data_IF_280191929555
#
_entry.id   IF_280191929555
#
_cell.length_a   1.000
_cell.length_b   1.000
_cell.length_c   1.000
_cell.angle_alpha   90.00
_cell.angle_beta   90.00
_cell.angle_gamma   90.00
#
_symmetry.space_group_name_H-M   'P 1'
#
loop_
_entity.id
_entity.type
_entity.pdbx_description
1 polymer ?
#
# COMPACT_ATOMS: atom_id res chain seq x y z
N UNK A 1 -3.20 -2.66 0.97
CA UNK A 1 -2.70 -2.52 -0.67
C UNK A 1 -2.69 -4.15 -1.04
N UNK A 2 -2.43 -4.22 -2.69
CA UNK A 2 -2.64 -5.43 -3.12
C UNK A 2 -1.41 -5.01 -3.89
N UNK A 3 -0.37 -6.06 -3.51
CA UNK A 3 0.43 -6.03 -4.84
C UNK A 3 0.28 -7.18 -5.91
N UNK A 4 0.65 -6.64 -6.81
CA UNK A 4 0.64 -7.51 -8.43
C UNK A 4 1.78 -7.64 -8.70
N UNK A 5 2.19 -8.59 -8.99
CA UNK A 5 3.50 -9.20 -9.35
C UNK A 5 3.25 -10.60 -10.77
N UNK A 6 3.68 -9.89 -11.58
CA UNK A 6 3.53 -11.07 -13.06
C UNK A 6 5.03 -11.59 -12.90
N UNK A 7 5.51 -12.55 -13.04
CA UNK A 7 6.49 -13.20 -13.09
C UNK A 7 7.33 -13.11 -14.30
N UNK A 8 6.18 -13.36 -15.96
CA UNK A 8 6.55 -13.52 -17.09
C UNK A 8 7.00 -12.39 -17.74
N UNK A 9 6.44 -11.08 -17.14
CA UNK A 9 6.72 -10.00 -17.80
C UNK A 9 7.59 -9.12 -16.41
N UNK A 10 7.74 -9.12 -15.39
CA UNK A 10 8.40 -8.54 -14.20
C UNK A 10 7.48 -8.15 -13.75
N UNK A 11 6.54 -7.11 -14.20
CA UNK A 11 6.14 -5.84 -14.32
C UNK A 11 5.22 -6.56 -12.69
N UNK A 12 5.39 -4.90 -11.94
CA UNK A 12 4.86 -5.06 -10.03
C UNK A 12 3.33 -3.36 -10.51
N UNK A 13 2.79 -3.97 -10.35
CA UNK A 13 1.42 -2.49 -9.85
C UNK A 13 1.17 -3.21 -8.90
N UNK A 14 0.58 -1.93 -8.29
CA UNK A 14 -0.06 -1.36 -6.51
C UNK A 14 -1.12 -0.82 -6.99
N UNK A 15 -2.20 -1.81 -6.18
CA UNK A 15 -3.61 -1.30 -6.22
C UNK A 15 -4.14 -0.87 -4.43
N UNK A 16 -4.38 0.23 -4.34
CA UNK A 16 -4.60 0.91 -3.04
C UNK A 16 -6.48 0.97 -2.87
N UNK A 17 -6.91 -0.48 -2.12
CA UNK A 17 -8.02 -0.19 -1.62
C UNK A 17 -8.49 0.47 0.15
N UNK A 18 -9.26 1.48 -0.45
CA UNK A 18 -9.83 2.60 0.62
C UNK A 18 -10.19 1.67 1.96
N UNK A 19 -9.69 2.20 3.00
CA UNK A 19 -10.37 1.20 3.90
C UNK A 19 -11.79 1.25 4.43
N UNK A 20 -12.76 2.58 3.87
CA UNK A 20 -13.64 2.83 4.66
C UNK A 20 -15.24 2.68 3.49
N UNK A 21 -14.74 1.57 2.28
CA UNK A 21 -15.45 0.87 1.39
C UNK A 21 -16.36 0.26 2.47
N UNK A 22 -17.64 0.84 2.03
CA UNK A 22 -19.07 -0.40 2.19
C UNK A 22 -18.91 -1.61 1.63
N UNK A 23 -18.76 -2.65 1.83
CA UNK A 23 -18.42 -3.96 1.32
C UNK A 23 -19.20 -5.04 2.27
N UNK A 24 -19.31 -6.00 1.07
CA UNK A 24 -20.09 -7.04 2.02
C UNK A 24 -19.23 -8.09 2.76
N UNK A 25 -18.98 -8.49 4.16
CA UNK A 25 -17.85 -9.31 5.14
C UNK A 25 -18.31 -10.46 4.68
N UNK A 26 -18.27 -11.66 4.38
CA UNK A 26 -18.75 -13.27 4.79
C UNK A 26 -19.07 -13.42 6.12
N UNK A 27 -20.24 -13.85 6.60
CA UNK A 27 -20.90 -14.29 7.82
C UNK A 27 -21.04 -12.35 9.11
N UNK A 28 -21.03 -11.17 8.71
CA UNK A 28 -20.93 -10.27 9.57
C UNK A 28 -21.93 -9.34 8.39
N UNK A 29 -22.50 -9.05 7.68
CA UNK A 29 -23.48 -8.25 6.56
C UNK A 29 -22.00 -7.16 6.04
N UNK A 30 -23.12 -6.41 5.66
CA UNK A 30 -22.03 -4.88 4.85
C UNK A 30 -21.67 -4.39 6.24
N UNK A 31 -20.32 -3.78 6.18
CA UNK A 31 -19.31 -2.85 7.01
C UNK A 31 -18.28 -2.42 6.35
N UNK A 32 -17.41 -1.09 6.73
CA UNK A 32 -16.04 -1.00 6.35
C UNK A 32 -15.09 -2.29 5.56
N UNK A 33 -14.65 -1.51 4.67
CA UNK A 33 -13.56 -3.16 4.52
C UNK A 33 -12.62 -3.72 5.34
N UNK A 34 -11.87 -2.59 6.41
CA UNK A 34 -11.14 -3.05 7.59
C UNK A 34 -11.98 -3.95 8.63
N UNK A 35 -12.92 -3.48 8.70
CA UNK A 35 -13.88 -4.09 9.62
C UNK A 35 -13.53 -6.16 9.36
N UNK A 36 -13.53 -6.41 7.88
CA UNK A 36 -13.15 -7.57 7.63
C UNK A 36 -11.67 -7.96 8.43
N UNK A 37 -10.76 -7.31 8.18
CA UNK A 37 -9.32 -7.75 9.12
C UNK A 37 -9.75 -7.67 10.25
N UNK A 38 -10.40 -6.94 11.07
CA UNK A 38 -10.75 -6.65 12.61
C UNK A 38 -11.48 -7.96 13.00
N UNK A 39 -12.34 -8.52 12.39
CA UNK A 39 -13.41 -9.38 12.52
C UNK A 39 -12.75 -11.08 12.39
N UNK A 40 -12.06 -11.23 11.35
CA UNK A 40 -11.50 -12.62 10.82
C UNK A 40 -9.96 -12.51 10.18
N UNK A 41 -9.16 -11.32 10.91
CA UNK A 41 -7.46 -11.30 10.46
C UNK A 41 -7.63 -11.17 8.75
N UNK A 42 -6.47 -11.62 7.71
CA UNK A 42 -6.36 -11.58 6.85
C UNK A 42 -7.08 -12.36 5.78
N UNK A 43 -7.21 -13.39 6.50
CA UNK A 43 -7.94 -14.77 5.39
C UNK A 43 -9.45 -13.96 5.83
N UNK A 44 -10.15 -13.82 6.09
CA UNK A 44 -11.22 -12.78 6.03
C UNK A 44 -11.21 -11.36 5.29
N UNK A 45 -10.16 -10.84 5.34
CA UNK A 45 -10.25 -10.06 4.58
C UNK A 45 -10.30 -10.40 2.88
N UNK A 46 -9.08 -11.33 3.15
CA UNK A 46 -9.01 -11.64 1.35
C UNK A 46 -10.76 -11.99 1.07
N UNK A 47 -11.07 -12.79 1.59
CA UNK A 47 -12.50 -13.56 1.06
C UNK A 47 -13.53 -12.74 0.66
N UNK A 48 -13.35 -11.46 1.71
CA UNK A 48 -14.64 -9.81 1.34
C UNK A 48 -14.00 -9.59 0.35
N UNK A 49 -12.37 -9.00 -0.16
CA UNK A 49 -11.75 -8.50 -1.30
C UNK A 49 -12.27 -9.68 -2.60
N UNK A 50 -12.28 -10.52 -2.73
CA UNK A 50 -13.00 -11.78 -3.45
C UNK A 50 -14.22 -11.81 -3.93
N UNK A 51 -15.29 -11.72 -2.79
CA UNK A 51 -16.50 -11.55 -2.97
C UNK A 51 -16.74 -10.20 -3.28
N UNK A 52 -16.15 -8.54 -3.18
CA UNK A 52 -16.57 -7.55 -3.90
C UNK A 52 -16.26 -7.27 -5.09
N UNK A 53 -15.00 -7.66 -5.29
CA UNK A 53 -13.79 -7.47 -6.16
C UNK A 53 -13.79 -8.44 -7.47
N UNK A 54 -13.82 -9.38 -6.84
CA UNK A 54 -13.14 -10.97 -7.66
C UNK A 54 -11.81 -10.94 -7.66
N UNK A 55 -11.06 -10.51 -7.11
CA UNK A 55 -9.86 -10.46 -6.75
C UNK A 55 -9.05 -11.51 -6.07
N UNK A 56 -8.79 -12.61 -6.58
CA UNK A 56 -7.50 -13.53 -5.58
C UNK A 56 -6.30 -13.18 -5.16
N UNK A 57 -6.19 -12.78 -3.98
CA UNK A 57 -5.70 -12.73 -2.97
C UNK A 57 -4.65 -13.80 -2.61
N UNK A 58 -3.29 -14.10 -3.56
CA UNK A 58 -2.37 -15.28 -2.98
C UNK A 58 -2.22 -15.63 -1.73
N UNK A 59 -1.43 -14.16 -1.48
CA UNK A 59 -0.73 -13.90 -0.22
C UNK A 59 -0.63 -12.95 0.63
N UNK A 60 -0.26 -12.81 1.60
CA UNK A 60 -0.50 -11.30 2.63
C UNK A 60 0.65 -11.37 3.13
N UNK A 61 1.09 -9.88 3.57
CA UNK A 61 2.23 -9.37 3.71
C UNK A 61 1.66 -8.49 4.96
N UNK A 62 2.03 -8.30 6.33
CA UNK A 62 1.67 -7.11 7.34
C UNK A 62 2.64 -6.71 7.95
N UNK A 63 2.88 -5.65 8.12
CA UNK A 63 4.27 -4.75 8.89
C UNK A 63 3.37 -4.01 10.23
N UNK A 64 4.27 -3.76 10.96
CA UNK A 64 3.94 -3.20 11.95
C UNK A 64 4.74 -1.94 12.03
N UNK A 65 4.61 -0.53 12.07
CA UNK A 65 5.20 0.30 12.56
C UNK A 65 6.50 0.69 12.65
N UNK A 66 7.27 -0.02 14.13
CA UNK A 66 8.61 -0.31 14.17
C UNK A 66 9.15 -1.46 12.40
N UNK A 67 8.57 -1.67 11.97
CA UNK A 67 9.19 -2.54 10.63
C UNK A 67 9.26 -1.46 9.53
N UNK A 68 8.37 -1.23 9.36
CA UNK A 68 8.07 0.39 8.60
C UNK A 68 9.42 1.33 8.83
N UNK A 69 9.51 2.06 9.78
CA UNK A 69 10.47 3.09 10.28
C UNK A 69 11.75 2.43 9.96
N UNK A 70 12.14 0.59 10.57
CA UNK A 70 13.63 0.22 10.47
C UNK A 70 14.20 -0.17 8.65
N UNK A 71 12.41 -0.40 7.73
CA UNK A 71 12.97 -0.78 6.14
C UNK A 71 13.31 0.73 5.67
N UNK A 72 12.68 1.62 5.80
CA UNK A 72 13.03 3.01 5.64
C UNK A 72 14.47 3.14 5.98
N UNK A 73 14.73 3.42 7.01
CA UNK A 73 16.24 3.91 7.40
C UNK A 73 17.25 2.95 6.60
N UNK A 74 17.10 1.11 6.66
CA UNK A 74 17.53 0.74 6.00
C UNK A 74 17.80 1.19 4.62
N UNK A 75 16.68 0.88 3.32
CA UNK A 75 16.74 0.58 2.18
C UNK A 75 16.86 2.44 1.66
N UNK A 76 16.94 3.58 3.03
CA UNK A 76 17.18 4.69 2.13
C UNK A 76 17.70 5.37 3.46
N UNK A 77 18.77 5.26 3.70
CA UNK A 77 19.52 5.99 4.58
C UNK A 77 19.87 7.60 4.80
N UNK A 78 19.81 8.02 3.53
CA UNK A 78 19.41 9.23 3.16
C UNK A 78 18.14 10.45 3.61
N UNK A 79 17.27 9.08 3.59
CA UNK A 79 15.99 9.76 4.24
C UNK A 79 14.90 9.32 2.72
N UNK A 80 14.07 9.89 2.34
CA UNK A 80 13.33 9.78 1.46
C UNK A 80 12.32 11.12 1.05
N UNK A 81 12.59 11.86 -0.26
CA UNK A 81 12.34 13.13 -0.71
C UNK A 81 10.73 13.37 -0.58
N UNK A 82 10.28 14.33 -0.36
CA UNK A 82 8.82 14.63 -0.58
C UNK A 82 8.77 16.13 -0.71
N UNK A 83 7.60 16.25 -1.00
CA UNK A 83 7.26 18.13 -0.94
C UNK A 83 5.78 18.20 -0.09
N UNK A 84 6.24 18.15 1.15
CA UNK A 84 4.95 18.95 1.94
C UNK A 84 4.30 20.01 1.82
N UNK A 85 2.84 19.91 1.25
CA UNK A 85 1.40 20.77 1.20
C UNK A 85 2.01 22.11 1.76
N UNK A 86 1.91 21.82 3.20
CA UNK A 86 1.14 22.37 4.19
C UNK A 86 2.27 21.90 5.78
N UNK A 87 1.69 22.71 7.20
CA UNK A 87 2.09 22.15 8.03
C UNK A 87 1.12 20.63 8.53
N UNK A 88 2.29 19.75 8.59
CA UNK A 88 1.47 18.48 9.17
C UNK A 88 1.67 17.78 10.54
N UNK A 89 1.36 17.98 11.52
CA UNK A 89 1.65 17.75 12.87
C UNK A 89 1.22 16.04 12.89
N UNK A 90 2.27 15.31 13.10
CA UNK A 90 2.32 13.95 12.44
C UNK A 90 2.28 13.01 13.70
N UNK A 91 2.46 13.61 14.74
CA UNK A 91 1.83 12.89 16.33
C UNK A 91 3.36 13.47 17.15
N UNK A 92 2.97 13.01 18.27
CA UNK A 92 4.69 12.85 19.41
C UNK A 92 4.88 14.12 19.49
N UNK A 93 4.72 15.65 19.21
CA UNK A 93 5.02 16.69 19.16
C UNK A 93 5.69 16.92 17.94
N UNK A 94 5.92 16.07 16.66
CA UNK A 94 6.62 16.15 15.45
C UNK A 94 5.73 16.94 14.63
N UNK A 95 5.84 17.80 14.16
CA UNK A 95 5.15 18.40 13.13
C UNK A 95 6.25 18.76 11.96
N UNK A 96 5.94 18.34 10.49
CA UNK A 96 6.63 18.73 9.56
C UNK A 96 5.91 20.00 8.67
N UNK A 97 7.06 20.51 8.49
CA UNK A 97 6.68 22.04 7.97
C UNK A 97 6.42 22.10 6.67
N UNK A 98 6.22 23.06 5.59
CA UNK A 98 5.97 23.21 4.15
C UNK A 98 7.03 23.00 3.56
N UNK A 99 7.00 22.44 2.36
CA UNK A 99 8.06 22.59 1.37
C UNK A 99 8.79 21.19 1.06
N UNK A 100 10.63 21.35 0.72
CA UNK A 100 10.77 19.88 0.58
C UNK A 100 11.71 19.70 1.81
N UNK A 101 11.31 18.03 1.73
CA UNK A 101 12.00 17.23 2.47
C UNK A 101 12.39 15.87 3.22
N UNK A 102 13.36 16.01 3.56
CA UNK A 102 14.11 14.35 3.44
C UNK A 102 13.38 13.96 4.93
N UNK A 103 12.65 12.59 4.65
CA UNK A 103 12.41 12.30 5.50
C UNK A 103 12.28 10.47 6.28
N UNK A 104 13.11 10.25 7.56
CA UNK A 104 13.24 9.17 7.79
C UNK A 104 12.11 8.26 8.43
N UNK A 105 12.58 7.41 9.03
CA UNK A 105 11.52 5.91 9.29
C UNK A 105 10.51 6.58 10.12
N UNK A 106 10.38 7.13 11.61
CA UNK A 106 9.78 7.93 12.10
C UNK A 106 8.60 9.47 11.48
N UNK A 107 9.03 10.00 10.47
CA UNK A 107 9.21 11.52 10.04
C UNK A 107 7.85 10.66 8.80
N UNK A 108 8.23 9.73 8.17
CA UNK A 108 8.10 8.83 7.17
C UNK A 108 6.98 8.08 7.45
N UNK A 109 6.59 8.00 8.38
CA UNK A 109 5.81 6.85 8.96
C UNK A 109 4.74 8.24 9.46
N UNK A 110 5.22 9.23 10.06
CA UNK A 110 3.81 10.04 10.05
C UNK A 110 3.31 10.48 9.01
N UNK A 111 3.95 10.85 8.12
CA UNK A 111 4.40 11.22 6.77
C UNK A 111 2.56 10.53 5.77
N UNK A 112 2.78 9.09 5.84
CA UNK A 112 1.95 8.21 5.28
C UNK A 112 0.79 7.94 6.09
N UNK A 113 1.28 7.98 7.44
CA UNK A 113 -0.46 8.31 8.68
C UNK A 113 -1.03 9.47 8.67
N UNK A 114 -0.78 10.65 8.02
CA UNK A 114 -1.46 11.62 8.45
C UNK A 114 -2.78 11.29 7.42
N UNK A 115 -4.10 12.46 8.08
CA UNK A 115 -4.92 12.17 7.74
C UNK A 115 -5.60 13.78 7.81
N UNK A 116 -5.51 14.33 8.40
CA UNK A 116 -5.72 16.39 9.06
C UNK A 116 -5.47 16.75 8.19
N UNK A 117 -5.90 16.63 6.29
CA UNK A 117 -6.55 17.32 5.32
C UNK A 117 -7.54 16.74 4.54
N UNK A 118 -8.04 18.16 3.94
CA UNK A 118 -9.08 18.31 3.15
C UNK A 118 -9.52 16.90 2.06
N UNK A 119 -8.57 16.03 2.23
CA UNK A 119 -8.35 14.85 0.88
C UNK A 119 -8.58 13.09 2.05
N UNK A 120 -8.37 14.02 3.30
CA UNK A 120 -8.43 12.50 4.19
C UNK A 120 -7.80 11.65 3.47
N UNK A 121 -8.68 10.11 3.72
CA UNK A 121 -8.34 9.14 2.99
C UNK A 121 -7.64 9.16 1.74
N UNK A 122 -8.26 9.94 1.05
CA UNK A 122 -7.82 10.02 -0.75
C UNK A 122 -6.28 10.69 -0.34
N UNK A 123 -5.98 11.52 -0.10
CA UNK A 123 -4.37 12.12 0.12
C UNK A 123 -3.46 11.27 0.98
N UNK A 124 -3.83 10.59 2.17
CA UNK A 124 -2.93 9.55 2.15
C UNK A 124 -2.74 8.56 1.51
N UNK A 125 -3.96 7.38 1.08
CA UNK A 125 -3.70 6.93 -0.42
C UNK A 125 -2.14 7.24 -1.04
N UNK A 126 -2.37 8.44 -1.75
CA UNK A 126 -1.68 8.99 -2.13
C UNK A 126 -0.16 9.21 -2.04
N UNK A 127 0.07 9.54 -0.48
CA UNK A 127 1.32 9.65 -0.03
C UNK A 127 1.47 8.35 -0.12
N UNK A 128 0.97 7.19 0.53
CA UNK A 128 1.53 5.49 0.97
C UNK A 128 1.82 5.09 -0.68
N UNK A 129 1.28 5.80 -1.84
CA UNK A 129 1.82 5.21 -2.59
C UNK A 129 3.07 5.72 -3.64
N UNK A 130 3.29 7.36 -3.33
CA UNK A 130 4.41 7.86 -3.92
C UNK A 130 5.60 7.30 -2.22
N UNK A 131 5.45 6.79 -1.73
CA UNK A 131 6.45 6.37 -0.45
C UNK A 131 7.01 4.85 -0.96
N UNK A 132 6.22 4.03 -1.36
CA UNK A 132 6.30 2.48 -2.08
C UNK A 132 7.15 2.94 -3.44
N UNK A 133 6.70 3.92 -4.41
CA UNK A 133 7.27 4.01 -5.24
C UNK A 133 8.48 4.29 -4.96
N UNK A 134 8.88 5.05 -4.36
CA UNK A 134 10.22 6.04 -3.93
C UNK A 134 11.12 4.87 -3.23
N UNK A 135 10.60 4.34 -2.03
CA UNK A 135 10.89 3.13 -2.01
C UNK A 135 11.67 1.96 -2.66
N UNK A 136 10.96 2.07 -3.87
CA UNK A 136 11.31 0.82 -4.90
C UNK A 136 12.86 1.34 -5.50
N UNK A 137 12.49 2.81 -6.10
CA UNK A 137 13.65 3.13 -6.61
C UNK A 137 15.02 3.60 -5.73
N UNK A 138 14.70 3.55 -4.06
CA UNK A 138 16.37 3.96 -3.57
C UNK A 138 16.37 2.02 -3.35
N UNK A 139 15.27 1.31 -3.53
CA UNK A 139 16.05 0.34 -3.22
C UNK A 139 16.71 -0.51 -4.75
N UNK A 140 16.50 -0.07 -5.75
CA UNK A 140 16.88 -0.55 -7.16
C UNK A 140 18.35 0.05 -7.21
N UNK A 141 18.69 1.80 -6.64
CA UNK A 141 19.57 2.65 -6.14
C UNK A 141 20.94 2.01 -5.55
N UNK A 142 20.28 1.28 -4.80
CA UNK A 142 21.65 0.64 -3.99
C UNK A 142 21.97 -0.86 -4.71
N UNK A 143 22.68 -0.82 -5.30
CA UNK A 143 23.57 -1.63 -5.74
C UNK A 143 24.04 -2.78 -4.82
N UNK A 144 23.73 -2.56 -3.75
CA UNK A 144 24.40 -3.16 -2.61
C UNK A 144 23.52 -4.86 -2.21
N UNK A 145 23.82 -5.99 -3.09
CA UNK A 145 23.19 -6.98 -2.12
C UNK A 145 24.07 -7.27 -1.15
N UNK A 146 25.05 -6.46 -0.27
CA UNK A 146 25.33 -6.92 1.03
C UNK A 146 24.36 -5.92 1.95
N UNK A 147 23.45 -5.38 2.01
CA UNK A 147 22.20 -5.12 2.54
C UNK A 147 20.67 -6.09 2.44
N UNK A 148 21.19 -7.38 1.93
CA UNK A 148 20.11 -8.45 1.42
C UNK A 148 19.94 -9.27 3.08
N UNK A 149 21.07 -9.28 3.87
CA UNK A 149 21.06 -9.92 5.02
C UNK A 149 20.06 -9.91 5.86
N UNK A 150 19.96 -8.50 5.91
CA UNK A 150 20.01 -7.28 7.03
C UNK A 150 18.38 -6.84 6.41
N UNK A 151 17.82 -7.20 5.54
CA UNK A 151 17.16 -6.87 5.03
C UNK A 151 15.67 -8.12 5.06
N UNK A 152 16.22 -9.29 4.59
CA UNK A 152 15.53 -10.64 5.11
C UNK A 152 15.75 -10.82 6.78
N UNK A 153 16.54 -10.39 7.67
CA UNK A 153 16.31 -10.22 9.42
C UNK A 153 15.28 -9.39 9.32
N UNK A 154 14.62 -7.97 8.76
CA UNK A 154 14.22 -7.45 9.09
C UNK A 154 12.45 -7.87 8.63
N UNK A 155 12.49 -8.59 7.49
CA UNK A 155 11.56 -9.19 7.14
C UNK A 155 10.93 -10.47 7.79
N UNK A 156 11.82 -10.69 8.45
CA UNK A 156 11.70 -12.44 9.28
C UNK A 156 10.95 -11.83 10.73
N UNK A 157 11.33 -10.31 11.06
CA UNK A 157 11.11 -10.36 12.21
C UNK A 157 10.12 -8.97 12.85
N UNK A 158 9.78 -8.50 11.12
CA UNK A 158 9.05 -7.28 11.54
C UNK A 158 7.45 -7.41 10.32
N UNK A 159 7.61 -8.02 9.53
CA UNK A 159 6.64 -9.01 8.63
C UNK A 159 6.02 -10.16 9.03
N UNK A 160 4.87 -10.34 9.48
CA UNK A 160 3.82 -11.26 9.14
C UNK A 160 3.61 -11.39 7.80
N UNK A 161 3.84 -12.99 7.15
CA UNK A 161 3.67 -13.27 5.74
C UNK A 161 3.65 -14.91 5.77
N UNK A 162 2.85 -15.04 4.51
CA UNK A 162 2.51 -16.26 4.18
C UNK A 162 3.50 -16.63 3.06
N UNK A 163 3.98 -15.86 2.41
CA UNK A 163 5.12 -16.19 1.30
C UNK A 163 6.03 -16.47 1.27
N UNK A 164 6.06 -17.69 0.55
CA UNK A 164 7.67 -18.21 1.46
C UNK A 164 8.64 -17.60 0.53
N UNK A 165 9.90 -17.91 1.23
CA UNK A 165 11.10 -17.00 1.25
C UNK A 165 11.91 -17.41 -0.24
N UNK A 166 11.90 -18.25 -0.77
CA UNK A 166 12.40 -18.52 -2.12
C UNK A 166 11.88 -17.63 -3.18
N UNK A 167 10.36 -17.21 -2.82
CA UNK A 167 9.26 -16.62 -3.90
C UNK A 167 9.67 -15.23 -3.58
N UNK A 168 9.92 -14.38 -2.38
CA UNK A 168 10.64 -13.16 -1.53
C UNK A 168 11.92 -13.00 -2.45
N UNK A 169 12.43 -14.23 -2.53
CA UNK A 169 13.80 -13.72 -3.20
C UNK A 169 13.63 -13.34 -4.42
N UNK A 170 12.92 -14.12 -5.21
CA UNK A 170 12.76 -13.64 -6.71
C UNK A 170 12.42 -13.15 -7.06
N UNK A 171 10.96 -12.10 -6.44
CA UNK A 171 10.67 -10.82 -6.21
C UNK A 171 11.49 -9.78 -5.79
N UNK A 172 12.22 -10.17 -5.33
CA UNK A 172 13.38 -9.25 -4.53
C UNK A 172 14.38 -8.70 -5.86
N UNK A 173 14.93 -9.96 -6.07
CA UNK A 173 15.87 -9.78 -7.34
C UNK A 173 15.29 -8.96 -8.35
N UNK A 174 14.35 -9.24 -8.95
CA UNK A 174 13.55 -8.61 -10.18
C UNK A 174 13.58 -7.33 -9.50
N UNK A 175 12.86 -7.10 -8.56
CA UNK A 175 12.83 -5.54 -8.39
C UNK A 175 14.17 -4.55 -8.18
N UNK A 176 15.17 -5.43 -7.60
CA UNK A 176 16.75 -4.82 -7.58
C UNK A 176 17.23 -4.45 -8.74
N UNK A 177 17.03 -5.46 -9.89
CA UNK A 177 17.65 -5.38 -11.40
C UNK A 177 16.74 -4.57 -11.89
N UNK A 178 15.99 -3.73 -11.60
CA UNK A 178 15.09 -2.71 -12.51
C UNK A 178 14.14 -3.75 -13.36
N UNK A 179 14.09 -5.24 -13.33
CA UNK A 179 12.98 -5.84 -14.27
C UNK A 179 11.80 -5.15 -14.46
N UNK A 180 11.66 -5.22 -13.26
CA UNK A 180 10.09 -4.66 -13.03
C UNK A 180 9.69 -2.78 -13.81
N UNK A 181 10.29 -2.50 -14.39
CA UNK A 181 10.34 -0.60 -14.90
C UNK A 181 9.24 0.10 -14.22
N UNK A 182 8.81 0.87 -14.23
CA UNK A 182 7.63 1.81 -13.50
C UNK A 182 6.62 1.09 -12.58
N UNK A 183 6.49 1.27 -11.47
CA UNK A 183 5.04 0.90 -11.17
C UNK A 183 3.95 1.48 -11.01
N UNK A 184 3.08 0.83 -11.23
CA UNK A 184 1.81 1.43 -11.81
C UNK A 184 0.73 1.22 -10.42
N UNK A 185 0.21 2.31 -9.74
CA UNK A 185 -0.53 2.66 -9.30
C UNK A 185 -2.13 2.79 -9.12
N UNK A 186 -2.51 1.39 -8.51
CA UNK A 186 -4.19 2.50 -8.90
C UNK A 186 -5.19 2.59 -7.45
N UNK A 187 -5.90 3.74 -7.40
CA UNK A 187 -6.76 3.62 -5.84
C UNK A 187 -8.05 3.31 -5.96
N UNK A 188 -9.05 2.23 -5.23
CA UNK A 188 -10.15 1.99 -5.63
C UNK A 188 -10.65 2.40 -4.34
N UNK A 189 -11.95 3.43 -4.30
CA UNK A 189 -12.88 3.79 -5.79
C UNK A 189 -11.71 4.68 -6.49
N UNK A 190 -12.07 4.37 -7.74
CA UNK A 190 -11.70 5.58 -8.33
C UNK A 190 -12.29 7.14 -8.37
N UNK A 191 -11.83 8.20 -8.60
CA UNK A 191 -12.58 9.45 -8.66
C UNK A 191 -14.13 9.19 -9.31
N UNK A 192 -15.05 10.20 -8.61
CA UNK A 192 -16.76 9.60 -9.11
C UNK A 192 -17.18 8.51 -9.28
N UNK A 193 -16.36 7.26 -8.62
CA UNK A 193 -17.09 5.70 -8.52
C UNK A 193 -17.61 5.65 -7.22
N UNK A 194 -17.28 6.56 -5.97
CA UNK A 194 -18.29 6.58 -4.74
C UNK A 194 -18.81 7.70 -4.48
N UNK A 195 -19.83 7.50 -3.67
CA UNK A 195 -20.37 8.34 -2.69
C UNK A 195 -20.06 8.37 -1.26
N UNK A 196 -19.74 9.37 -0.58
CA UNK A 196 -19.42 9.28 1.03
C UNK A 196 -21.41 9.30 1.46
N UNK A 197 -21.88 8.31 2.56
CA UNK A 197 -23.22 8.00 3.42
C UNK A 197 -22.73 7.94 4.85
N UNK A 198 -23.55 8.25 5.68
CA UNK A 198 -23.73 7.66 7.18
C UNK A 198 -24.54 6.61 7.14
N UNK A 199 -24.38 5.62 7.68
CA UNK A 199 -25.09 4.70 8.39
C UNK A 199 -25.16 5.08 10.03
N UNK A 200 -26.43 4.17 10.43
CA UNK A 200 -26.71 4.91 11.73
C UNK A 200 -25.25 3.99 13.17
N UNK A 201 -25.08 3.14 12.50
CA UNK A 201 -24.21 2.27 13.20
C UNK A 201 -22.88 1.82 13.05
N UNK A 202 -22.82 2.68 11.66
CA UNK A 202 -21.45 2.12 10.83
C UNK A 202 -20.92 3.69 10.80
N UNK A 203 -21.04 4.62 10.48
CA UNK A 203 -20.53 5.85 10.49
C UNK A 203 -20.36 6.43 9.44
N UNK A 204 -19.78 6.92 9.13
CA UNK A 204 -19.69 7.65 7.11
C UNK A 204 -18.70 6.66 7.00
N UNK A 205 -19.11 6.20 5.65
CA UNK A 205 -18.22 4.79 4.61
C UNK A 205 -18.60 5.74 2.63
N UNK A 206 -17.75 4.74 2.35
CA UNK A 206 -17.66 5.05 0.68
C UNK A 206 -18.49 4.51 0.06
N UNK A 207 -19.75 4.61 -0.21
CA UNK A 207 -20.77 3.61 -0.92
C UNK A 207 -19.75 3.26 -2.68
N UNK A 208 -19.97 2.37 -2.69
CA UNK A 208 -19.01 1.93 -4.06
C UNK A 208 -20.00 2.06 -5.54
N UNK A 209 -19.84 2.17 -6.36
CA UNK A 209 -20.49 1.91 -7.74
C UNK A 209 -19.17 0.00 -7.88
N UNK A 210 -19.73 -1.02 -7.19
CA UNK A 210 -18.82 -2.16 -7.92
C UNK A 210 -18.31 -2.53 -9.57
N UNK A 211 -19.42 -2.17 -10.03
CA UNK A 211 -19.37 -2.47 -11.38
C UNK A 211 -18.45 -1.51 -11.87
N UNK A 212 -18.06 -0.33 -11.78
CA UNK A 212 -17.48 0.52 -12.34
C UNK A 212 -15.78 0.04 -12.13
N UNK A 213 -15.96 -0.04 -10.62
CA UNK A 213 -14.28 -0.18 -10.29
C UNK A 213 -14.04 -1.72 -10.48
N UNK A 214 -14.95 -3.06 -10.72
CA UNK A 214 -14.11 -4.09 -11.16
C UNK A 214 -13.96 -4.00 -12.67
N UNK A 215 -14.45 -3.16 -13.16
CA UNK A 215 -14.07 -2.98 -15.14
C UNK A 215 -12.51 -2.08 -14.78
N UNK A 216 -12.44 -1.16 -13.85
CA UNK A 216 -10.98 -0.24 -13.73
C UNK A 216 -10.34 -1.53 -13.41
N UNK A 217 -10.77 -2.14 -12.42
CA UNK A 217 -9.64 -2.85 -11.55
C UNK A 217 -9.02 -4.28 -13.19
N UNK A 218 -9.93 -4.50 -13.71
CA UNK A 218 -10.09 -5.63 -14.97
C UNK A 218 -8.75 -5.09 -15.50
N UNK A 219 -9.18 -4.04 -16.47
CA UNK A 219 -8.40 -3.09 -17.25
C UNK A 219 -7.28 -2.81 -16.68
N UNK A 220 -6.80 -2.41 -15.63
CA UNK A 220 -5.41 -2.17 -14.95
C UNK A 220 -5.18 -3.15 -14.89
N UNK A 221 -5.09 -4.18 -14.28
CA UNK A 221 -4.69 -5.62 -14.44
C UNK A 221 -4.34 -6.03 -15.72
N UNK A 222 -5.04 -6.04 -16.80
CA UNK A 222 -4.51 -6.74 -18.32
C UNK A 222 -3.81 -5.81 -18.79
N UNK A 223 -3.57 -4.26 -18.73
CA UNK A 223 -2.68 -3.43 -19.27
C UNK A 223 -0.90 -3.51 -18.80
N UNK A 224 -0.40 -4.12 -19.95
CA UNK A 224 0.95 -4.11 -19.66
C UNK A 224 1.63 -2.81 -19.78
N UNK A 225 2.92 -2.98 -19.04
CA UNK A 225 3.74 -1.72 -18.78
C UNK A 225 4.30 -1.99 -20.58
N UNK A 226 4.31 -0.38 -20.72
CA UNK A 226 5.71 -0.23 -22.14
C UNK A 226 7.16 -0.32 -21.57
N UNK A 227 7.29 -1.29 -21.87
CA UNK A 227 8.94 -1.22 -21.64
C UNK A 227 9.55 -0.21 -22.40
N UNK A 228 10.51 0.45 -21.47
CA UNK A 228 11.42 1.43 -22.47
C UNK A 228 12.26 1.30 -23.27
#
# INVERSE_FOLDING_TARGET
>A
MVGHYNPKTQEIKLISLMRDMYVSIPGHGKHKLNAAYTYGGPELLRETIQLNFGLDIHHYAIANFEGFEKAVDLLAPGGIGVDIPYEMPIGNGMVLEKGYQQLHGKELLGYVRFRQDRLSDFGRVQRQQEVITKLKDEAVSIHSVAKLPDLLGLLGTYIDTDIDTPTLLTMGKDVLTNESGEMKTLRIPEDGSCTNVRHEEIGEVLEVDFEQNKAILTTFLREENSKP
#
